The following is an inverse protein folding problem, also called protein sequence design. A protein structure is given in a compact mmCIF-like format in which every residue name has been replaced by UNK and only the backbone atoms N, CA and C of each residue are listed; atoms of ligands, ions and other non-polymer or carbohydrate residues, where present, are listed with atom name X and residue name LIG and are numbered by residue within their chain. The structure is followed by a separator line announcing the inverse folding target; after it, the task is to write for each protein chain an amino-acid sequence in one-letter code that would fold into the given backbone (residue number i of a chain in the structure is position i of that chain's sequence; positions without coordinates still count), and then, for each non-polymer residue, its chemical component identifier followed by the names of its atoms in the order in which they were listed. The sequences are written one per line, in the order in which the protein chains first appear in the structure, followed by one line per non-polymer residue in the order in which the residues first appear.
data_IF_696842442622
#
_entry.id   IF_696842442622
#
_cell.length_a   1.000
_cell.length_b   1.000
_cell.length_c   1.000
_cell.angle_alpha   90.00
_cell.angle_beta   90.00
_cell.angle_gamma   90.00
#
_symmetry.space_group_name_H-M   'P 1'
#
loop_
_entity.id
_entity.type
_entity.pdbx_description
1 polymer ?
#
# COMPACT_ATOMS: atom_id res chain seq x y z
N UNK A 1 38.25 17.35 -60.19
CA UNK A 1 37.54 16.56 -61.02
C UNK A 1 36.62 15.85 -60.45
N UNK A 2 35.27 15.47 -61.48
CA UNK A 2 34.42 14.76 -61.85
C UNK A 2 34.07 13.76 -60.21
N UNK A 3 32.73 13.43 -60.37
CA UNK A 3 31.21 13.65 -60.71
C UNK A 3 30.26 13.26 -59.68
N UNK A 4 28.98 13.60 -60.43
CA UNK A 4 27.60 13.68 -59.87
C UNK A 4 27.21 12.54 -59.94
N UNK A 5 26.76 11.74 -59.13
CA UNK A 5 25.16 10.80 -59.35
C UNK A 5 24.16 10.96 -58.43
N UNK A 6 22.96 11.89 -59.68
CA UNK A 6 21.68 11.97 -59.14
C UNK A 6 21.25 10.46 -59.07
N UNK A 7 20.58 9.72 -58.31
CA UNK A 7 19.39 8.95 -58.53
C UNK A 7 18.51 9.38 -57.51
N UNK A 8 17.32 9.30 -58.80
CA UNK A 8 15.86 9.18 -58.78
C UNK A 8 15.23 8.34 -58.34
N UNK A 9 14.54 8.13 -57.25
CA UNK A 9 13.56 7.17 -56.65
C UNK A 9 12.37 7.39 -57.06
N UNK A 10 11.59 6.68 -57.62
CA UNK A 10 10.11 6.51 -58.56
C UNK A 10 8.99 6.16 -56.73
N UNK A 11 8.46 7.60 -56.92
CA UNK A 11 7.28 7.13 -55.48
C UNK A 11 6.22 6.31 -56.36
N UNK A 12 6.20 4.68 -56.44
CA UNK A 12 5.27 4.02 -56.33
C UNK A 12 3.85 4.42 -55.25
N UNK A 13 2.92 4.51 -56.20
CA UNK A 13 1.81 4.80 -55.65
C UNK A 13 0.58 3.41 -55.07
N UNK A 14 0.71 3.11 -53.87
CA UNK A 14 -0.16 2.19 -53.17
C UNK A 14 -1.45 2.60 -53.69
N UNK A 15 -1.96 1.98 -53.97
CA UNK A 15 -3.93 2.53 -54.45
C UNK A 15 -4.11 2.47 -52.67
N UNK A 16 -5.05 2.86 -52.30
CA UNK A 16 -5.90 2.41 -51.37
C UNK A 16 -6.56 1.98 -51.67
N UNK A 17 -7.16 0.79 -51.07
CA UNK A 17 -8.43 -0.13 -51.22
C UNK A 17 -9.24 0.47 -50.06
N UNK A 18 -10.33 0.79 -50.66
CA UNK A 18 -11.43 1.42 -49.98
C UNK A 18 -12.18 -0.35 -49.37
N UNK A 19 -11.86 -0.23 -48.64
CA UNK A 19 -12.70 -1.00 -47.32
C UNK A 19 -13.95 -0.28 -47.09
N UNK A 20 -15.06 -1.16 -47.67
CA UNK A 20 -16.28 -0.35 -47.67
C UNK A 20 -16.64 -0.77 -45.95
N UNK A 21 -16.44 -0.58 -44.89
CA UNK A 21 -16.34 -0.56 -43.83
C UNK A 21 -17.94 -0.87 -43.51
N UNK A 22 -18.75 -1.82 -43.40
CA UNK A 22 -20.18 -1.64 -42.80
C UNK A 22 -20.07 -0.80 -41.62
N UNK A 23 -20.93 0.47 -41.67
CA UNK A 23 -21.16 1.17 -40.61
C UNK A 23 -22.27 0.45 -40.07
N UNK A 24 -21.83 -0.45 -38.90
CA UNK A 24 -22.88 -0.80 -37.89
C UNK A 24 -23.28 0.20 -37.04
N UNK A 25 -24.18 1.04 -37.06
CA UNK A 25 -24.44 2.33 -36.50
C UNK A 25 -23.72 1.92 -35.00
N UNK A 26 -23.63 2.30 -34.13
CA UNK A 26 -23.23 2.39 -32.85
C UNK A 26 -24.30 3.25 -32.48
N UNK A 27 -25.15 2.51 -31.65
CA UNK A 27 -26.76 2.99 -31.15
C UNK A 27 -25.60 3.99 -29.83
N UNK A 28 -26.76 5.14 -29.50
CA UNK A 28 -26.44 5.84 -29.01
C UNK A 28 -26.15 5.54 -27.30
N UNK A 29 -27.11 4.30 -26.99
CA UNK A 29 -27.30 3.51 -25.78
C UNK A 29 -25.02 2.63 -26.14
N UNK A 30 -24.65 2.03 -27.07
CA UNK A 30 -23.57 1.60 -26.99
C UNK A 30 -22.40 2.79 -26.65
N UNK A 31 -23.01 3.97 -27.21
CA UNK A 31 -21.91 5.32 -26.66
C UNK A 31 -21.89 5.58 -25.53
N UNK A 32 -23.17 5.63 -24.61
CA UNK A 32 -23.51 6.25 -23.30
C UNK A 32 -22.77 5.05 -22.53
N UNK A 33 -22.90 3.81 -22.83
CA UNK A 33 -21.73 2.61 -21.99
C UNK A 33 -20.35 2.70 -21.80
N UNK A 34 -19.77 3.47 -23.55
CA UNK A 34 -18.50 3.81 -23.29
C UNK A 34 -18.02 5.07 -22.55
N UNK A 35 -19.18 5.52 -22.40
CA UNK A 35 -18.75 7.12 -21.89
C UNK A 35 -19.43 7.62 -20.41
N UNK A 36 -19.51 6.71 -19.90
CA UNK A 36 -20.24 6.45 -18.48
C UNK A 36 -18.40 5.75 -17.77
N UNK A 37 -17.54 6.83 -17.10
CA UNK A 37 -16.42 6.89 -16.53
C UNK A 37 -16.96 5.53 -15.61
N UNK A 38 -15.90 4.29 -15.45
CA UNK A 38 -17.05 3.84 -14.00
C UNK A 38 -16.01 4.19 -13.22
N UNK A 39 -16.70 4.96 -12.62
CA UNK A 39 -16.09 5.52 -11.18
C UNK A 39 -15.90 4.27 -10.01
N UNK A 40 -14.53 3.96 -10.53
CA UNK A 40 -14.05 3.23 -9.30
C UNK A 40 -14.47 3.41 -8.08
N UNK A 41 -15.72 2.70 -7.85
CA UNK A 41 -16.25 3.03 -6.05
C UNK A 41 -15.13 2.36 -5.46
N UNK A 42 -14.00 3.31 -5.06
CA UNK A 42 -13.27 3.27 -3.86
C UNK A 42 -13.73 2.52 -3.04
N UNK A 43 -13.51 1.27 -2.70
CA UNK A 43 -14.43 0.46 -1.97
C UNK A 43 -13.54 0.87 -0.52
N UNK A 44 -14.76 1.50 -0.35
CA UNK A 44 -14.44 2.21 1.46
C UNK A 44 -13.97 1.37 2.81
N UNK A 45 -14.26 -0.04 2.28
CA UNK A 45 -12.92 -1.42 2.71
C UNK A 45 -12.16 -0.98 3.07
N UNK A 46 -11.61 -0.73 1.50
CA UNK A 46 -10.19 -0.68 1.19
C UNK A 46 -9.53 0.27 2.40
N UNK A 47 -10.29 0.80 2.93
CA UNK A 47 -9.65 1.71 4.13
C UNK A 47 -8.56 0.35 4.62
N UNK A 48 -7.08 0.36 5.12
CA UNK A 48 -6.45 -0.43 5.69
C UNK A 48 -6.67 -0.49 6.90
N UNK A 49 -7.24 -1.32 7.61
CA UNK A 49 -7.27 -2.03 8.71
C UNK A 49 -6.84 -2.45 9.26
N UNK A 50 -6.03 -2.32 10.99
CA UNK A 50 -5.23 -3.23 11.11
C UNK A 50 -5.98 -4.03 12.07
N UNK A 51 -5.71 -4.92 12.18
CA UNK A 51 -6.94 -6.61 13.12
C UNK A 51 -5.49 -7.15 14.53
N UNK A 52 -6.48 -7.38 14.99
CA UNK A 52 -5.50 -7.87 16.42
C UNK A 52 -4.09 -9.14 15.70
N UNK A 53 -3.40 -9.48 16.31
CA UNK A 53 -2.52 -10.50 16.11
C UNK A 53 -2.92 -11.63 16.95
N UNK A 54 -2.73 -12.82 16.36
CA UNK A 54 -2.79 -14.22 17.23
C UNK A 54 -1.88 -14.98 17.81
N UNK A 55 -1.82 -15.92 18.60
CA UNK A 55 -0.75 -16.40 18.98
C UNK A 55 -0.36 -17.25 17.84
N UNK A 56 -0.93 -17.98 16.63
CA UNK A 56 -0.51 -18.61 15.82
C UNK A 56 0.34 -17.71 15.41
N UNK A 57 0.14 -16.01 14.58
CA UNK A 57 0.61 -15.62 13.45
C UNK A 57 2.12 -15.36 13.77
N UNK A 58 2.70 -15.37 15.47
CA UNK A 58 4.00 -15.39 15.63
C UNK A 58 4.96 -16.78 15.36
N UNK A 59 4.18 -17.87 15.76
CA UNK A 59 4.86 -19.20 14.70
C UNK A 59 4.61 -19.36 13.39
N UNK A 60 3.53 -18.67 12.40
CA UNK A 60 4.15 -18.67 11.43
C UNK A 60 4.99 -17.80 10.71
N UNK A 61 5.17 -16.43 11.26
CA UNK A 61 6.07 -15.51 11.16
C UNK A 61 7.59 -15.83 11.58
N UNK A 62 7.76 -16.84 12.02
CA UNK A 62 9.02 -17.31 12.93
C UNK A 62 9.55 -16.01 13.90
N UNK A 63 8.51 -15.55 14.40
CA UNK A 63 9.20 -13.80 15.17
C UNK A 63 9.35 -14.24 16.19
N UNK A 64 10.71 -14.17 16.74
CA UNK A 64 10.78 -13.88 18.37
C UNK A 64 10.29 -13.52 19.43
N UNK A 65 10.12 -13.28 20.67
CA UNK A 65 9.22 -12.01 21.47
C UNK A 65 9.68 -11.04 20.70
N UNK A 66 8.81 -10.24 20.78
CA UNK A 66 8.92 -8.74 20.20
C UNK A 66 9.42 -8.02 21.52
N UNK A 67 10.21 -6.84 20.96
CA UNK A 67 11.18 -5.79 21.33
C UNK A 67 10.12 -4.51 21.96
N UNK A 68 9.02 -4.42 20.79
CA UNK A 68 8.11 -3.38 20.96
C UNK A 68 6.90 -3.64 20.02
N UNK A 69 5.55 -3.14 21.00
CA UNK A 69 4.38 -3.98 20.23
C UNK A 69 3.59 -2.75 20.41
N UNK A 70 2.44 -2.44 19.68
CA UNK A 70 1.45 -1.64 19.74
C UNK A 70 0.36 -2.16 20.00
N UNK A 71 -0.67 -1.73 20.80
CA UNK A 71 -1.73 -2.40 21.23
C UNK A 71 -2.95 -1.76 21.53
N UNK A 72 -4.29 -2.18 21.53
CA UNK A 72 -5.14 -1.19 21.46
C UNK A 72 -6.67 -2.48 22.35
N UNK A 73 -6.96 -1.83 23.39
CA UNK A 73 -8.23 -2.57 24.10
C UNK A 73 -7.57 -3.86 24.31
N UNK A 74 -6.32 -4.09 24.83
CA UNK A 74 -5.71 -5.38 25.60
C UNK A 74 -5.60 -6.29 24.36
N UNK A 75 -5.65 -5.95 23.00
CA UNK A 75 -5.20 -6.55 21.84
C UNK A 75 -4.55 -6.05 21.20
N UNK A 76 -2.99 -6.98 20.67
CA UNK A 76 -2.23 -6.79 19.60
C UNK A 76 -2.46 -6.32 18.60
N UNK A 77 -2.01 -5.22 18.11
CA UNK A 77 -2.30 -4.87 16.68
C UNK A 77 -1.18 -4.95 15.69
N UNK A 78 -0.11 -4.62 16.49
CA UNK A 78 1.61 -4.37 15.81
C UNK A 78 2.79 -4.75 16.72
N UNK A 79 3.32 -5.96 16.43
CA UNK A 79 4.54 -6.10 17.19
C UNK A 79 5.93 -6.31 16.29
N UNK A 80 6.99 -5.56 16.94
CA UNK A 80 7.91 -5.32 16.20
C UNK A 80 9.64 -6.13 16.96
N UNK A 81 10.55 -6.14 16.38
CA UNK A 81 11.61 -6.84 17.04
C UNK A 81 13.10 -5.86 16.21
N UNK A 82 14.39 -5.78 16.80
CA UNK A 82 15.04 -5.14 15.87
C UNK A 82 14.92 -4.95 14.50
N UNK A 83 15.07 -5.95 13.81
CA UNK A 83 14.72 -6.10 12.98
C UNK A 83 13.66 -6.24 11.51
N UNK A 84 12.84 -6.52 12.52
CA UNK A 84 11.62 -6.80 11.64
C UNK A 84 10.47 -6.63 12.44
N UNK A 85 9.20 -6.40 11.72
CA UNK A 85 7.51 -6.27 12.25
C UNK A 85 6.31 -7.01 11.81
N UNK A 86 5.16 -7.66 13.04
CA UNK A 86 4.70 -7.97 12.29
C UNK A 86 3.18 -7.44 12.51
N UNK A 87 1.92 -7.51 11.45
CA UNK A 87 0.64 -6.73 11.45
C UNK A 87 -0.16 -7.58 10.67
N UNK A 88 -1.36 -8.10 11.48
CA UNK A 88 -2.41 -8.04 10.59
C UNK A 88 -3.37 -6.76 10.04
N UNK A 89 -3.44 -6.91 8.62
CA UNK A 89 -4.03 -5.81 7.79
C UNK A 89 -4.83 -6.63 6.64
N UNK A 90 -6.10 -5.92 6.72
CA UNK A 90 -7.27 -6.64 6.09
C UNK A 90 -7.69 -8.45 5.91
N UNK A 91 -7.28 -8.99 7.31
CA UNK A 91 -7.16 -10.04 7.20
C UNK A 91 -5.81 -10.82 7.05
N UNK A 92 -4.83 -10.73 6.22
CA UNK A 92 -3.66 -10.83 5.81
C UNK A 92 -2.58 -10.76 6.72
N UNK A 93 -1.45 -11.52 6.96
CA UNK A 93 -0.36 -11.13 7.95
C UNK A 93 0.60 -10.62 7.21
N UNK A 94 1.11 -9.43 7.49
CA UNK A 94 2.12 -8.82 6.72
C UNK A 94 3.30 -8.58 8.10
N UNK A 95 4.83 -8.47 6.49
CA UNK A 95 6.44 -8.62 7.59
C UNK A 95 6.13 -7.28 7.24
N UNK A 96 6.89 -6.34 7.79
CA UNK A 96 7.39 -4.97 7.59
C UNK A 96 8.90 -5.27 7.97
N UNK A 97 9.58 -4.11 7.11
CA UNK A 97 10.95 -3.92 7.56
C UNK A 97 11.03 -2.44 7.84
N UNK A 98 12.00 -2.22 9.17
CA UNK A 98 12.39 -1.59 9.71
C UNK A 98 12.85 -0.29 8.23
N UNK A 99 12.69 1.10 8.56
CA UNK A 99 12.79 1.94 8.02
C UNK A 99 13.44 3.16 8.90
N UNK A 100 13.59 3.43 9.69
CA UNK A 100 13.97 4.06 10.73
C UNK A 100 14.23 3.45 12.18
N UNK A 101 14.95 4.25 13.31
CA UNK A 101 14.56 2.85 14.90
C UNK A 101 13.67 3.20 15.09
N UNK A 102 13.55 1.89 15.43
CA UNK A 102 12.36 1.67 16.69
C UNK A 102 12.80 1.22 17.89
N UNK A 103 11.98 2.27 18.84
CA UNK A 103 12.52 2.59 20.25
C UNK A 103 11.53 2.79 21.44
N UNK A 104 11.18 3.40 21.83
CA UNK A 104 10.39 4.02 22.88
C UNK A 104 9.62 5.15 22.22
N UNK A 105 10.42 5.95 21.83
CA UNK A 105 9.76 6.70 20.93
C UNK A 105 8.60 6.81 19.91
N UNK A 106 8.84 5.30 19.16
CA UNK A 106 8.29 4.88 18.26
C UNK A 106 9.06 3.83 17.07
N UNK A 107 7.82 3.88 16.05
CA UNK A 107 9.15 3.47 15.01
C UNK A 107 8.23 3.68 13.61
N UNK A 108 8.58 3.16 12.60
CA UNK A 108 8.37 3.27 10.96
C UNK A 108 8.58 1.95 10.43
N UNK A 109 8.04 1.32 9.82
CA UNK A 109 7.94 -0.12 9.20
C UNK A 109 7.05 0.15 7.55
N UNK A 110 7.71 -0.75 6.54
CA UNK A 110 7.05 -0.75 5.61
C UNK A 110 6.65 -1.82 4.93
N UNK A 111 6.35 -2.54 3.77
CA UNK A 111 6.32 -2.98 2.89
C UNK A 111 6.66 -2.44 1.88
N UNK A 112 5.92 -3.35 0.74
CA UNK A 112 5.60 -2.45 -0.62
C UNK A 112 4.18 -1.70 -1.30
N UNK A 113 3.25 -1.67 -0.43
CA UNK A 113 2.13 -1.18 -0.42
C UNK A 113 1.54 -0.66 0.91
N UNK A 114 2.23 -0.95 2.28
CA UNK A 114 1.53 -0.75 3.38
C UNK A 114 2.67 0.10 4.43
N UNK A 115 2.27 1.37 4.82
CA UNK A 115 3.02 1.25 5.79
C UNK A 115 2.51 1.71 7.08
N UNK A 116 3.41 1.26 8.15
CA UNK A 116 3.01 1.84 9.81
C UNK A 116 3.89 2.55 10.23
N UNK A 117 3.43 3.99 10.89
CA UNK A 117 4.04 4.80 11.80
C UNK A 117 3.66 4.52 13.22
N UNK A 118 4.05 4.65 14.41
CA UNK A 118 4.14 4.38 15.69
C UNK A 118 4.60 5.42 16.47
N UNK A 119 3.85 6.26 16.69
CA UNK A 119 4.22 7.67 17.56
C UNK A 119 3.66 7.74 19.14
N UNK A 120 4.60 7.67 20.19
CA UNK A 120 3.88 8.46 21.29
C UNK A 120 3.00 9.39 21.12
N UNK A 121 1.94 9.87 21.49
CA UNK A 121 1.04 10.67 21.70
C UNK A 121 1.78 11.29 23.24
N UNK A 122 2.28 11.13 24.37
CA UNK A 122 2.64 11.69 25.61
C UNK A 122 4.26 11.41 25.79
N UNK A 123 5.12 12.08 26.03
CA UNK A 123 6.27 12.23 26.31
C UNK A 123 6.40 11.55 28.05
N UNK A 124 5.13 11.34 28.96
CA UNK A 124 4.81 10.69 30.38
C UNK A 124 4.51 9.15 29.80
N UNK A 125 5.36 8.22 30.26
CA UNK A 125 5.08 6.97 30.24
C UNK A 125 3.65 6.61 31.43
N UNK A 126 2.46 6.04 30.73
CA UNK A 126 1.73 5.76 31.79
C UNK A 126 2.16 4.26 33.12
N UNK A 127 3.19 3.45 32.92
CA UNK A 127 3.82 2.84 33.33
C UNK A 127 5.22 2.52 32.59
N UNK A 128 6.11 1.59 33.21
CA UNK A 128 7.54 1.47 33.01
C UNK A 128 7.18 0.73 31.69
N UNK A 129 8.16 0.98 30.54
CA UNK A 129 8.01 0.39 29.39
C UNK A 129 6.67 0.78 28.00
N UNK A 130 5.80 1.30 29.15
CA UNK A 130 4.67 1.73 28.30
C UNK A 130 3.93 3.22 28.16
N UNK A 131 3.71 3.62 26.77
CA UNK A 131 3.28 5.13 26.79
C UNK A 131 2.11 5.16 25.80
N UNK A 132 1.18 6.32 25.88
CA UNK A 132 0.06 6.46 24.91
C UNK A 132 0.57 6.41 24.15
N UNK A 133 0.29 6.23 22.62
CA UNK A 133 0.93 6.18 21.37
C UNK A 133 -0.24 6.15 20.42
N UNK A 134 -0.12 6.65 19.02
CA UNK A 134 -1.23 5.91 17.94
C UNK A 134 -0.25 5.60 16.99
N UNK A 135 -1.19 4.86 16.24
CA UNK A 135 -0.58 3.91 15.06
C UNK A 135 -1.54 4.52 13.92
N UNK A 136 -0.32 5.02 12.83
CA UNK A 136 -0.97 5.15 11.49
C UNK A 136 -0.90 4.18 10.73
N UNK A 137 -1.62 3.70 9.94
CA UNK A 137 -1.46 2.94 8.83
C UNK A 137 -2.09 3.32 7.48
N UNK A 138 -1.17 3.05 6.64
CA UNK A 138 -1.37 4.29 4.95
C UNK A 138 -1.01 3.40 3.69
N UNK A 139 -2.23 2.61 3.01
CA UNK A 139 -2.22 2.41 2.07
C UNK A 139 -1.71 3.28 0.74
N UNK A 140 -0.20 2.66 0.56
CA UNK A 140 0.38 3.58 -0.67
C UNK A 140 -0.15 4.03 -2.21
N UNK A 141 -1.07 2.85 -2.40
CA UNK A 141 -1.62 2.59 -3.74
C UNK A 141 -2.58 3.24 -3.34
N UNK A 142 -3.45 3.43 -2.45
CA UNK A 142 -4.97 3.63 -2.42
C UNK A 142 -5.45 5.45 -2.01
N UNK A 143 -4.06 5.44 -1.61
CA UNK A 143 -4.16 6.74 -0.83
C UNK A 143 -4.68 6.94 0.33
N UNK A 144 -4.91 5.72 1.41
CA UNK A 144 -5.98 5.54 2.16
C UNK A 144 -4.89 5.31 3.42
N UNK A 145 -5.74 5.77 4.56
CA UNK A 145 -5.05 6.15 6.28
C UNK A 145 -6.12 5.80 7.36
N UNK A 146 -5.57 5.05 8.39
CA UNK A 146 -6.12 5.19 9.42
C UNK A 146 -5.27 5.40 10.52
N UNK A 147 -5.79 6.02 11.28
CA UNK A 147 -5.09 6.40 12.70
C UNK A 147 -6.13 5.71 14.02
N UNK A 148 -5.52 5.01 15.07
CA UNK A 148 -5.66 4.94 15.93
C UNK A 148 -5.32 4.92 17.25
N UNK A 149 -5.51 5.22 18.07
CA UNK A 149 -4.91 5.17 19.64
C UNK A 149 -4.68 4.07 20.83
N UNK A 150 -3.80 3.95 20.99
CA UNK A 150 -3.73 2.59 21.61
C UNK A 150 -2.69 3.06 22.70
N UNK A 151 -1.51 1.83 23.24
CA UNK A 151 -0.56 1.44 23.88
C UNK A 151 0.71 1.43 23.18
N UNK A 152 1.68 2.33 22.99
CA UNK A 152 3.40 1.46 22.51
C UNK A 152 4.04 1.23 23.92
N UNK A 153 4.31 -0.23 23.60
CA UNK A 153 4.97 -0.64 24.67
C UNK A 153 6.17 -1.25 23.96
N UNK A 154 7.31 -1.09 24.58
CA UNK A 154 9.04 -1.62 24.66
C UNK A 154 9.63 -2.62 25.97
N UNK A 155 10.35 -3.45 25.88
CA UNK A 155 11.25 -3.80 26.83
C UNK A 155 10.45 -4.88 27.97
N UNK A 156 10.09 -5.84 26.79
CA UNK A 156 8.94 -7.22 27.33
C UNK A 156 9.64 -7.89 28.44
#
# INVERSE_FOLDING_TARGET
MRASAALFLLLAGCGGERVVGENRGVTANQIARLSTPEVEIVDPQAAVRPQPLKVADFGGARMPAPDCAFGRNGRMLLAATAGDAIARVNGRLLHFTHSAPMGPSGGFFEDRQISISVGRTSATAADAGRWPGRITVTNRRADAQIELDGVWRCGF
#
